data_IF_127945165750
#
_entry.id   IF_127945165750
#
_cell.length_a   1.000
_cell.length_b   1.000
_cell.length_c   1.000
_cell.angle_alpha   90.00
_cell.angle_beta   90.00
_cell.angle_gamma   90.00
#
_symmetry.space_group_name_H-M   'P 1'
#
loop_
_entity.id
_entity.type
_entity.pdbx_description
1 polymer ?
#
# COMPACT_ATOMS: atom_id res chain seq x y z
N UNK A 1 15.19 -100.60 -16.55
CA UNK A 1 15.14 -98.90 -16.96
C UNK A 1 14.81 -98.51 -15.35
N UNK A 2 15.79 -97.20 -15.55
CA UNK A 2 15.98 -96.48 -14.33
C UNK A 2 14.73 -95.67 -14.02
N UNK A 3 14.20 -95.91 -12.98
CA UNK A 3 13.33 -95.20 -11.85
C UNK A 3 14.32 -93.73 -11.25
N UNK A 4 14.44 -92.87 -11.47
CA UNK A 4 15.40 -91.91 -11.05
C UNK A 4 14.52 -91.29 -9.86
N UNK A 5 15.54 -91.15 -8.93
CA UNK A 5 14.68 -91.04 -7.47
C UNK A 5 14.04 -89.64 -7.08
N UNK A 6 12.84 -90.01 -6.22
CA UNK A 6 12.57 -88.65 -6.07
C UNK A 6 13.31 -87.60 -4.71
N UNK A 7 14.26 -87.17 -5.03
CA UNK A 7 15.22 -86.39 -4.12
C UNK A 7 13.84 -85.48 -3.03
N UNK A 8 13.49 -85.74 -2.59
CA UNK A 8 12.81 -85.10 -1.09
C UNK A 8 13.97 -83.74 -1.19
N UNK A 9 13.18 -81.97 -1.35
CA UNK A 9 14.74 -81.29 -1.18
C UNK A 9 15.12 -81.08 0.10
N UNK A 10 16.28 -81.88 0.51
CA UNK A 10 17.12 -81.48 1.54
C UNK A 10 16.43 -79.93 2.57
N UNK A 11 16.36 -80.10 3.90
CA UNK A 11 16.26 -79.35 4.66
C UNK A 11 16.75 -77.92 4.46
N UNK A 12 17.90 -77.71 4.32
CA UNK A 12 18.44 -76.27 3.97
C UNK A 12 18.03 -75.81 2.84
N UNK A 13 17.40 -76.64 2.02
CA UNK A 13 17.26 -76.00 0.25
C UNK A 13 15.61 -74.96 0.51
N UNK A 14 14.89 -76.32 1.60
CA UNK A 14 13.64 -75.91 1.42
C UNK A 14 13.81 -73.86 2.35
N UNK A 15 14.29 -74.38 3.46
CA UNK A 15 14.61 -72.72 4.06
C UNK A 15 15.48 -71.95 3.08
N UNK A 16 16.36 -72.20 2.24
CA UNK A 16 16.80 -71.47 1.44
C UNK A 16 15.84 -70.85 0.30
N UNK A 17 14.92 -71.42 -0.04
CA UNK A 17 13.76 -71.33 -0.84
C UNK A 17 12.71 -70.54 -0.12
N UNK A 18 12.39 -70.52 1.19
CA UNK A 18 11.68 -69.50 2.00
C UNK A 18 12.20 -68.31 2.17
N UNK A 19 13.45 -67.79 2.62
CA UNK A 19 14.41 -66.39 2.11
C UNK A 19 14.06 -66.13 1.27
N UNK A 20 14.34 -66.77 -0.19
CA UNK A 20 13.95 -65.86 -1.23
C UNK A 20 13.02 -65.46 -1.14
N UNK A 21 11.63 -66.31 -1.05
CA UNK A 21 10.55 -65.78 -1.49
C UNK A 21 10.46 -64.75 -0.61
N UNK A 22 10.91 -64.72 0.95
CA UNK A 22 10.16 -63.77 2.03
C UNK A 22 11.26 -62.07 1.38
N UNK A 23 12.28 -62.09 0.81
CA UNK A 23 13.30 -61.39 0.33
C UNK A 23 12.53 -60.16 -0.76
N UNK A 24 12.00 -60.94 -1.48
CA UNK A 24 11.17 -60.20 -2.25
C UNK A 24 10.43 -58.91 -2.09
N UNK A 25 9.13 -59.35 -1.58
CA UNK A 25 7.90 -58.66 -1.12
C UNK A 25 8.58 -57.80 -0.53
N UNK A 26 10.19 -57.68 0.81
CA UNK A 26 10.90 -57.05 1.92
C UNK A 26 11.41 -56.32 0.51
N UNK A 27 11.86 -56.80 -0.53
CA UNK A 27 12.89 -55.55 -1.67
C UNK A 27 12.48 -54.52 -2.06
N UNK A 28 10.91 -54.94 -2.35
CA UNK A 28 9.82 -54.54 -3.43
C UNK A 28 9.01 -52.99 -2.17
N UNK A 29 8.43 -53.19 -0.57
CA UNK A 29 8.54 -52.62 0.42
C UNK A 29 9.89 -51.80 0.56
N UNK A 30 11.09 -52.15 0.59
CA UNK A 30 12.54 -50.98 0.69
C UNK A 30 12.23 -49.88 -0.19
N UNK A 31 11.87 -50.40 -1.99
CA UNK A 31 11.52 -49.34 -2.90
C UNK A 31 10.82 -48.13 -2.69
N UNK A 32 9.45 -49.02 -2.84
CA UNK A 32 8.26 -48.24 -1.98
C UNK A 32 8.63 -46.61 -0.63
N UNK A 33 9.41 -47.59 0.40
CA UNK A 33 10.08 -46.74 1.08
C UNK A 33 10.81 -45.59 0.69
N UNK A 34 11.58 -46.14 0.14
CA UNK A 34 12.89 -45.09 -0.71
C UNK A 34 11.77 -44.41 -1.67
N UNK A 35 10.83 -44.42 -2.14
CA UNK A 35 10.09 -43.15 -3.05
C UNK A 35 9.38 -42.67 -1.97
N UNK A 36 8.67 -43.04 -1.13
CA UNK A 36 8.19 -42.27 0.13
C UNK A 36 9.16 -41.00 0.41
N UNK A 37 10.44 -41.51 1.12
CA UNK A 37 11.11 -40.51 1.35
C UNK A 37 11.80 -39.55 0.79
N UNK A 38 12.33 -40.29 -0.36
CA UNK A 38 12.34 -38.94 -2.04
C UNK A 38 11.26 -37.89 -2.04
N UNK A 39 10.04 -38.35 -2.30
CA UNK A 39 9.15 -37.47 -2.36
C UNK A 39 8.89 -36.48 -1.19
N UNK A 40 8.81 -37.00 0.05
CA UNK A 40 8.80 -36.29 0.88
C UNK A 40 10.19 -35.16 1.25
N UNK A 41 11.42 -35.54 0.44
CA UNK A 41 12.02 -34.77 0.85
C UNK A 41 12.03 -33.55 0.08
N UNK A 42 11.28 -34.08 -1.64
CA UNK A 42 11.25 -33.26 -2.56
C UNK A 42 10.29 -32.15 -2.15
N UNK A 43 9.01 -32.37 -1.13
CA UNK A 43 7.70 -31.61 -0.26
C UNK A 43 8.38 -30.70 0.11
N UNK A 44 9.57 -30.78 0.97
CA UNK A 44 10.31 -29.73 2.20
C UNK A 44 11.32 -29.15 1.79
N UNK A 45 11.30 -29.62 0.03
CA UNK A 45 12.54 -28.76 -0.16
C UNK A 45 11.81 -27.54 -1.17
N UNK A 46 10.33 -27.61 -1.20
CA UNK A 46 9.49 -26.74 -2.68
C UNK A 46 8.80 -26.15 -0.83
N UNK A 47 8.81 -26.62 -0.11
CA UNK A 47 7.98 -25.83 1.28
C UNK A 47 9.20 -24.80 2.04
N UNK A 48 10.46 -24.94 1.66
CA UNK A 48 11.69 -24.03 2.37
C UNK A 48 11.75 -23.09 1.37
N UNK A 49 11.50 -23.60 -0.16
CA UNK A 49 11.52 -22.45 -1.10
C UNK A 49 10.44 -21.47 -0.70
N UNK A 50 9.24 -21.85 -0.52
CA UNK A 50 8.03 -20.94 -0.31
C UNK A 50 8.16 -20.11 0.69
N UNK A 51 8.76 -20.94 1.94
CA UNK A 51 9.08 -20.06 3.26
C UNK A 51 10.23 -18.78 3.02
N UNK A 52 11.65 -19.09 1.99
CA UNK A 52 12.11 -18.14 1.61
C UNK A 52 11.26 -17.13 1.01
N UNK A 53 10.49 -17.28 -0.13
CA UNK A 53 9.91 -16.16 -0.76
C UNK A 53 8.79 -15.42 -0.03
N UNK A 54 7.82 -16.35 1.28
CA UNK A 54 7.37 -15.69 2.37
C UNK A 54 7.98 -14.56 2.91
N UNK A 55 9.20 -15.16 3.38
CA UNK A 55 9.89 -14.08 4.49
C UNK A 55 10.35 -12.33 3.51
N UNK A 56 10.64 -12.63 2.21
CA UNK A 56 10.96 -11.61 1.49
C UNK A 56 9.80 -10.45 1.27
N UNK A 57 8.67 -11.06 0.96
CA UNK A 57 7.19 -10.53 0.79
C UNK A 57 6.92 -9.56 2.24
N UNK A 58 6.90 -10.51 3.50
CA UNK A 58 6.70 -9.67 4.80
C UNK A 58 7.98 -8.52 4.55
N UNK A 59 9.19 -8.91 4.59
CA UNK A 59 10.53 -8.16 4.87
C UNK A 59 9.98 -6.53 3.73
N UNK A 60 9.63 -6.66 2.53
CA UNK A 60 9.44 -5.81 1.34
C UNK A 60 8.23 -4.87 1.96
N UNK A 61 6.90 -5.54 2.49
CA UNK A 61 5.37 -5.05 3.04
C UNK A 61 6.03 -4.02 3.86
N UNK A 62 6.62 -4.57 5.05
CA UNK A 62 7.23 -3.72 6.45
C UNK A 62 7.66 -2.36 5.64
N UNK A 63 8.88 -2.61 5.09
CA UNK A 63 9.42 -1.56 4.32
C UNK A 63 8.95 -0.61 3.55
N UNK A 64 7.37 -1.16 2.46
CA UNK A 64 6.22 -0.17 2.10
C UNK A 64 5.60 0.36 2.87
N UNK A 65 5.65 -0.15 4.33
CA UNK A 65 4.18 0.00 4.95
C UNK A 65 4.98 1.54 5.51
N UNK A 66 6.39 1.09 6.01
CA UNK A 66 7.11 2.20 6.74
C UNK A 66 7.34 3.78 5.75
N UNK A 67 7.68 3.09 4.33
CA UNK A 67 7.63 4.51 3.57
C UNK A 67 6.40 5.37 3.41
N UNK A 68 5.28 4.62 3.45
CA UNK A 68 4.07 4.83 3.67
C UNK A 68 3.90 6.04 4.13
N UNK A 69 4.10 5.52 5.46
CA UNK A 69 3.59 6.30 6.49
C UNK A 69 4.95 7.81 6.82
N UNK A 70 6.04 7.28 6.21
CA UNK A 70 7.20 8.89 6.44
C UNK A 70 6.23 10.02 5.44
N UNK A 71 5.84 9.04 4.01
CA UNK A 71 5.20 9.95 3.05
C UNK A 71 4.03 10.87 3.42
N UNK A 72 3.28 10.07 4.18
CA UNK A 72 2.05 10.65 4.87
C UNK A 72 1.92 12.16 5.69
N UNK A 73 3.36 11.75 6.77
CA UNK A 73 3.90 12.72 7.64
C UNK A 73 4.47 14.36 7.05
N UNK A 74 5.09 13.32 5.73
CA UNK A 74 5.82 14.80 4.55
C UNK A 74 4.56 15.28 3.85
N UNK A 75 3.55 15.09 3.89
CA UNK A 75 2.54 15.42 3.09
C UNK A 75 1.81 16.13 3.85
N UNK A 76 1.39 15.75 4.90
CA UNK A 76 0.94 16.63 6.05
C UNK A 76 1.49 17.86 6.42
N UNK A 77 2.82 17.72 6.56
CA UNK A 77 3.77 18.92 6.92
C UNK A 77 3.88 20.33 5.80
N UNK A 78 4.34 19.39 4.45
CA UNK A 78 3.82 20.35 3.47
C UNK A 78 2.63 20.89 3.24
N UNK A 79 1.54 20.49 3.37
CA UNK A 79 -0.25 20.73 3.34
C UNK A 79 0.23 22.18 4.35
N UNK A 80 0.18 21.86 5.36
CA UNK A 80 0.71 22.74 7.02
C UNK A 80 1.19 23.94 6.38
N UNK A 81 2.50 23.85 6.53
CA UNK A 81 3.30 24.91 5.02
C UNK A 81 2.63 25.72 3.74
N UNK A 82 1.86 25.16 3.24
CA UNK A 82 1.10 26.01 2.00
C UNK A 82 0.34 26.63 2.80
N UNK A 83 -0.39 25.76 3.66
CA UNK A 83 -2.03 26.93 4.45
C UNK A 83 -1.28 28.24 5.42
N UNK A 84 -0.15 28.04 6.36
CA UNK A 84 0.75 28.62 6.84
C UNK A 84 0.92 29.86 5.69
N UNK A 85 2.06 29.69 4.63
CA UNK A 85 2.44 30.44 3.68
C UNK A 85 1.03 31.45 2.98
N UNK A 86 -0.46 30.53 3.06
CA UNK A 86 -1.78 31.10 2.03
C UNK A 86 -1.78 32.16 3.55
N UNK A 87 -2.11 31.78 4.43
CA UNK A 87 -2.48 32.80 5.60
C UNK A 87 -1.54 34.22 5.53
N UNK A 88 -0.03 34.18 5.44
CA UNK A 88 0.37 34.98 4.86
C UNK A 88 0.10 35.83 4.19
N UNK A 89 0.23 35.26 2.87
CA UNK A 89 -0.06 36.04 1.46
C UNK A 89 -1.39 37.11 2.17
N UNK A 90 -2.24 36.53 2.63
CA UNK A 90 -3.63 36.90 2.61
C UNK A 90 -3.71 38.10 4.03
N UNK A 91 -2.45 37.94 4.57
CA UNK A 91 -2.77 38.56 6.05
C UNK A 91 -3.13 40.55 5.70
N UNK A 92 -2.68 40.33 4.58
CA UNK A 92 -2.76 42.02 4.18
C UNK A 92 -3.55 42.56 3.51
N UNK A 93 -4.36 41.67 2.86
CA UNK A 93 -5.85 42.05 2.65
C UNK A 93 -7.08 41.92 3.55
N UNK A 94 -7.57 42.74 3.07
CA UNK A 94 -9.60 43.47 4.03
C UNK A 94 -10.71 42.69 2.98
N UNK A 95 -11.24 41.93 3.65
CA UNK A 95 -12.57 41.69 3.08
C UNK A 95 -13.55 42.26 3.31
N UNK A 96 -14.44 42.23 2.22
CA UNK A 96 -15.56 43.78 2.45
C UNK A 96 -17.09 42.58 2.24
N UNK A 97 -17.84 42.51 3.08
CA UNK A 97 -18.91 41.77 2.82
C UNK A 97 -20.33 42.57 2.65
N UNK A 98 -20.96 42.09 1.87
CA UNK A 98 -22.73 42.78 1.76
C UNK A 98 -22.52 44.26 1.79
N UNK A 99 -21.51 44.18 0.74
CA UNK A 99 -22.04 45.42 -0.58
C UNK A 99 -22.97 45.02 -1.34
N UNK A 100 -24.07 46.27 -1.34
CA UNK A 100 -25.04 45.71 -2.35
C UNK A 100 -24.76 45.66 -3.88
N UNK A 101 -24.76 44.66 -4.46
CA UNK A 101 -24.55 45.14 -6.29
C UNK A 101 -24.77 45.61 -6.92
N UNK A 102 -24.39 46.70 -7.77
CA UNK A 102 -25.09 47.70 -8.85
C UNK A 102 -23.95 47.40 -10.44
N UNK A 103 -24.79 48.00 -11.24
CA UNK A 103 -24.49 47.87 -12.40
C UNK A 103 -23.33 48.66 -12.63
N UNK A 104 -22.13 48.74 -12.87
CA UNK A 104 -21.04 49.40 -12.70
C UNK A 104 -20.24 50.31 -12.12
N UNK A 105 -20.58 49.51 -11.14
CA UNK A 105 -19.59 49.77 -9.95
C UNK A 105 -18.66 50.05 -9.56
N UNK A 106 -17.88 51.32 -9.25
CA UNK A 106 -16.91 51.20 -9.06
C UNK A 106 -16.09 50.87 -7.13
N UNK A 107 -15.70 49.66 -7.47
CA UNK A 107 -15.36 48.90 -6.32
C UNK A 107 -14.36 50.10 -5.54
N UNK A 108 -13.62 50.64 -5.66
CA UNK A 108 -11.70 51.10 -5.58
C UNK A 108 -12.79 52.57 -4.79
N UNK A 109 -13.86 53.54 -5.29
CA UNK A 109 -14.59 54.25 -4.69
C UNK A 109 -15.21 54.08 -3.52
N UNK A 110 -16.07 52.80 -3.73
CA UNK A 110 -16.62 51.96 -2.29
C UNK A 110 -15.71 52.06 -0.93
N UNK A 111 -14.25 51.42 -1.81
CA UNK A 111 -13.13 51.00 -0.30
C UNK A 111 -12.74 52.16 0.15
N UNK A 112 -12.88 53.44 -0.76
CA UNK A 112 -12.35 55.13 0.02
C UNK A 112 -12.70 55.51 0.63
N UNK A 113 -14.75 56.00 0.09
CA UNK A 113 -15.44 56.00 0.96
C UNK A 113 -15.37 55.11 2.38
N UNK A 114 -15.54 53.50 2.24
CA UNK A 114 -15.76 52.81 3.85
C UNK A 114 -14.64 52.84 4.48
N UNK A 115 -13.16 53.33 4.10
CA UNK A 115 -11.74 54.23 4.73
C UNK A 115 -12.05 55.12 5.60
N UNK A 116 -12.68 56.34 5.26
CA UNK A 116 -13.33 57.55 5.50
C UNK A 116 -14.62 56.79 6.75
N UNK A 117 -15.85 56.27 6.47
CA UNK A 117 -16.43 56.06 7.42
C UNK A 117 -15.77 55.14 8.70
N UNK A 118 -14.76 54.51 8.45
CA UNK A 118 -13.83 53.68 10.04
C UNK A 118 -13.10 54.77 10.38
N UNK A 119 -12.69 55.97 9.82
CA UNK A 119 -11.73 56.46 10.20
C UNK A 119 -10.25 56.01 10.24
N UNK A 120 -10.28 55.41 9.06
CA UNK A 120 -8.93 55.18 8.33
C UNK A 120 -8.76 55.34 6.82
N UNK A 121 -8.54 56.46 6.92
CA UNK A 121 -8.65 57.18 5.26
C UNK A 121 -7.78 56.31 4.36
N UNK A 122 -7.74 56.25 3.53
CA UNK A 122 -6.71 54.67 2.38
C UNK A 122 -7.07 56.05 0.98
N UNK A 123 -5.63 55.13 0.27
CA UNK A 123 -5.94 56.24 -1.15
C UNK A 123 -5.57 54.85 -1.67
N UNK A 124 -5.35 55.42 -3.39
CA UNK A 124 -4.91 54.35 -4.31
C UNK A 124 -3.72 54.09 -4.15
N UNK A 125 -3.07 54.82 -3.87
CA UNK A 125 -1.47 54.38 -4.21
C UNK A 125 -1.42 53.32 -2.48
N UNK A 126 -1.96 53.57 -1.32
CA UNK A 126 -1.86 52.79 -0.43
C UNK A 126 -2.46 50.75 -1.19
N UNK A 127 -3.03 50.80 -1.48
CA UNK A 127 -3.77 50.11 -2.56
C UNK A 127 -3.03 49.30 -3.65
N UNK A 128 -2.59 47.46 -3.72
CA UNK A 128 -1.95 46.85 -4.63
C UNK A 128 -3.03 45.99 -5.49
N UNK A 129 -3.95 45.96 -5.51
CA UNK A 129 -5.50 45.14 -6.63
C UNK A 129 -6.21 45.04 -5.19
N UNK A 130 -7.61 45.70 -6.21
CA UNK A 130 -8.79 45.46 -5.83
C UNK A 130 -9.87 44.38 -6.85
N UNK A 131 -10.48 43.44 -6.02
CA UNK A 131 -11.32 42.46 -7.32
C UNK A 131 -12.37 42.05 -6.74
N UNK A 132 -13.52 41.25 -7.00
CA UNK A 132 -14.81 41.09 -6.48
C UNK A 132 -14.48 39.22 -6.47
N UNK A 133 -14.52 38.86 -5.53
CA UNK A 133 -14.24 37.41 -5.23
C UNK A 133 -15.31 36.66 -5.43
N UNK A 134 -14.62 35.28 -6.38
CA UNK A 134 -15.48 34.61 -7.08
C UNK A 134 -16.14 33.75 -5.79
N UNK A 135 -17.92 33.75 -5.70
CA UNK A 135 -18.63 32.77 -5.38
C UNK A 135 -18.96 31.77 -5.64
N UNK A 136 -19.48 30.75 -5.29
CA UNK A 136 -20.05 29.52 -5.47
C UNK A 136 -21.73 29.83 -5.63
N UNK A 137 -22.24 30.65 -4.23
CA UNK A 137 -23.28 31.30 -3.97
C UNK A 137 -24.21 32.19 -4.76
N UNK A 138 -24.67 32.20 -5.73
CA UNK A 138 -25.22 33.40 -6.68
C UNK A 138 -26.19 33.63 -5.68
N UNK A 139 -26.58 33.37 -4.43
CA UNK A 139 -27.55 34.16 -4.00
C UNK A 139 -26.96 35.50 -2.77
N UNK A 140 -25.76 35.28 -2.63
CA UNK A 140 -24.72 36.43 -2.22
C UNK A 140 -24.08 37.24 -2.90
N UNK A 141 -23.85 38.56 -2.00
CA UNK A 141 -23.30 39.66 -3.34
C UNK A 141 -21.80 39.20 -2.75
N UNK A 142 -20.84 39.29 -4.48
CA UNK A 142 -19.64 39.00 -4.03
C UNK A 142 -18.91 40.15 -2.89
N UNK A 143 -18.07 39.19 -2.30
CA UNK A 143 -17.31 39.93 -1.56
C UNK A 143 -16.38 40.98 -2.32
N UNK A 144 -15.92 42.39 -1.94
CA UNK A 144 -14.50 42.56 -1.78
C UNK A 144 -13.12 42.46 -1.71
N UNK A 145 -11.79 42.42 -2.20
CA UNK A 145 -11.01 42.07 -1.55
C UNK A 145 -10.54 43.09 -2.27
#
# INVERSE_FOLDING_TARGET
MHKLDQTSPTPTLRILTSIQRDMSPLNEKCGNLLQSVNFCSDCVSDFEKTISILNKIVIDIEKLTKDNLDLKKEVENLNSRVDALEQQLRSNNAEIHRISVKNNEDIVNIALEIGIAVDYPTTEANIDSFYKASTNDVSRPKSII
#
